data_IF_003193481759
#
_entry.id   IF_003193481759
#
_cell.length_a   1.000
_cell.length_b   1.000
_cell.length_c   1.000
_cell.angle_alpha   90.00
_cell.angle_beta   90.00
_cell.angle_gamma   90.00
#
_symmetry.space_group_name_H-M   'P 1'
#
loop_
_entity.id
_entity.type
_entity.pdbx_description
1 polymer ?
#
# COMPACT_ATOMS: atom_id res chain seq x y z
N UNK A 1 -26.29 11.56 32.34
CA UNK A 1 -25.98 10.14 32.65
C UNK A 1 -25.91 9.37 32.06
N UNK A 2 -26.37 9.44 30.52
CA UNK A 2 -26.14 8.00 29.37
C UNK A 2 -25.07 8.05 27.99
N UNK A 3 -24.53 9.23 28.10
CA UNK A 3 -23.67 9.45 26.70
C UNK A 3 -22.22 9.02 27.01
N UNK A 4 -22.12 9.02 28.96
CA UNK A 4 -20.58 8.39 28.81
C UNK A 4 -19.89 7.06 28.15
N UNK A 5 -21.29 5.73 28.69
CA UNK A 5 -20.85 4.31 28.00
C UNK A 5 -20.66 4.32 26.87
N UNK A 6 -21.52 5.38 25.96
CA UNK A 6 -21.75 5.41 24.26
C UNK A 6 -20.36 5.84 23.65
N UNK A 7 -19.29 6.41 24.52
CA UNK A 7 -18.45 7.06 23.81
C UNK A 7 -17.12 6.20 24.01
N UNK A 8 -17.33 5.44 25.45
CA UNK A 8 -16.09 4.84 25.94
C UNK A 8 -16.40 3.30 24.31
N UNK A 9 -17.49 2.52 24.36
CA UNK A 9 -17.83 1.38 23.32
C UNK A 9 -17.26 2.23 21.94
N UNK A 10 -17.59 3.50 21.39
CA UNK A 10 -17.26 4.09 20.36
C UNK A 10 -15.70 4.40 19.89
N UNK A 11 -14.50 4.62 20.93
CA UNK A 11 -13.31 5.13 21.65
C UNK A 11 -12.83 3.50 20.57
N UNK A 12 -13.37 2.36 21.69
CA UNK A 12 -12.79 0.83 21.85
C UNK A 12 -13.55 0.71 20.30
N UNK A 13 -14.63 0.70 19.67
CA UNK A 13 -14.49 0.25 18.40
C UNK A 13 -13.72 0.95 17.24
N UNK A 14 -13.20 2.15 17.06
CA UNK A 14 -12.77 2.77 16.72
C UNK A 14 -10.90 2.25 16.49
N UNK A 15 -10.71 1.79 18.17
CA UNK A 15 -9.28 1.21 17.99
C UNK A 15 -9.16 -0.25 17.46
N UNK A 16 -10.62 -0.59 17.53
CA UNK A 16 -10.06 -2.43 17.10
C UNK A 16 -9.78 -2.03 15.80
N UNK A 17 -11.11 -0.96 15.04
CA UNK A 17 -10.93 -1.12 13.62
C UNK A 17 -9.76 -0.16 12.77
N UNK A 18 -9.02 0.62 13.67
CA UNK A 18 -7.76 0.84 13.23
C UNK A 18 -7.01 -0.02 13.25
N UNK A 19 -6.83 -0.96 14.48
CA UNK A 19 -6.25 -2.21 14.61
C UNK A 19 -5.68 -3.39 13.56
N UNK A 20 -7.19 -3.22 12.92
CA UNK A 20 -7.59 -4.64 12.15
C UNK A 20 -7.47 -4.06 11.22
N UNK A 21 -7.23 -2.48 10.69
CA UNK A 21 -6.46 -2.08 9.12
C UNK A 21 -4.99 -1.99 9.48
N UNK A 22 -3.96 -1.36 10.11
CA UNK A 22 -3.25 -1.88 10.83
C UNK A 22 -2.48 -3.06 10.39
N UNK A 23 -3.06 -4.27 11.17
CA UNK A 23 -2.87 -5.27 10.84
C UNK A 23 -2.87 -6.59 9.49
N UNK A 24 -2.56 -5.12 8.44
CA UNK A 24 -2.19 -5.73 7.13
C UNK A 24 -0.85 -6.04 6.47
N UNK A 25 -0.08 -5.61 7.70
CA UNK A 25 1.01 -5.81 7.87
C UNK A 25 1.89 -7.61 8.08
N UNK A 26 1.15 -8.30 8.54
CA UNK A 26 1.07 -9.37 9.13
C UNK A 26 1.07 -10.86 7.93
N UNK A 27 2.22 -10.89 7.01
CA UNK A 27 1.90 -12.08 6.60
C UNK A 27 1.22 -12.72 5.54
N UNK A 28 1.87 -12.09 4.66
CA UNK A 28 1.75 -12.72 2.63
C UNK A 28 2.65 -12.08 1.51
N UNK A 29 3.57 -10.72 2.14
CA UNK A 29 3.56 -9.77 0.73
C UNK A 29 4.92 -9.42 0.66
N UNK A 30 5.80 -10.65 0.71
CA UNK A 30 7.49 -9.76 0.81
C UNK A 30 7.64 -9.73 -0.88
N UNK A 31 6.73 -10.59 -1.44
CA UNK A 31 6.53 -10.61 -3.48
C UNK A 31 6.15 -9.08 -3.77
N UNK A 32 4.95 -9.21 -3.16
CA UNK A 32 3.48 -8.50 -3.89
C UNK A 32 4.21 -6.88 -2.98
N UNK A 33 4.49 -6.20 -2.15
CA UNK A 33 5.31 -5.38 -1.66
C UNK A 33 6.42 -5.04 -2.53
N UNK A 34 7.16 -5.77 -2.64
CA UNK A 34 8.70 -5.58 -3.42
C UNK A 34 8.20 -4.85 -5.23
N UNK A 35 7.34 -5.58 -5.57
CA UNK A 35 6.95 -5.18 -6.70
C UNK A 35 5.83 -3.70 -6.67
N UNK A 36 4.83 -3.86 -5.52
CA UNK A 36 4.34 -2.29 -5.63
C UNK A 36 5.60 -1.31 -5.38
N UNK A 37 6.69 -1.47 -5.00
CA UNK A 37 7.71 -0.65 -4.42
C UNK A 37 8.61 -0.76 -5.93
N UNK A 38 8.73 -1.19 -6.71
CA UNK A 38 9.04 -1.44 -8.06
C UNK A 38 8.63 -0.86 -8.89
N UNK A 39 7.65 -0.49 -9.31
CA UNK A 39 6.30 0.03 -9.23
C UNK A 39 6.47 1.52 -9.39
N UNK A 40 6.25 1.73 -8.12
CA UNK A 40 6.16 3.00 -8.06
C UNK A 40 7.76 3.61 -7.88
N UNK A 41 9.19 3.00 -7.97
CA UNK A 41 10.48 3.44 -8.10
C UNK A 41 10.00 4.04 -9.75
N UNK A 42 9.85 2.92 -10.59
CA UNK A 42 9.30 3.33 -12.20
C UNK A 42 8.94 4.19 -12.48
N UNK A 43 7.78 4.00 -11.79
CA UNK A 43 7.01 5.69 -12.42
C UNK A 43 7.45 6.90 -11.67
N UNK A 44 8.55 7.19 -10.53
CA UNK A 44 8.94 8.24 -10.10
C UNK A 44 10.25 8.62 -11.23
N UNK A 45 10.99 7.78 -11.66
CA UNK A 45 12.15 7.84 -12.98
C UNK A 45 11.00 8.71 -14.10
N UNK A 46 10.10 7.52 -14.67
CA UNK A 46 9.30 8.47 -15.53
C UNK A 46 8.77 9.78 -15.66
N UNK A 47 8.40 10.04 -14.28
CA UNK A 47 7.55 11.30 -13.97
C UNK A 47 8.78 12.35 -13.83
N UNK A 48 9.96 12.21 -13.29
CA UNK A 48 10.98 13.01 -13.34
C UNK A 48 11.82 13.26 -15.17
N UNK A 49 11.41 12.39 -16.02
CA UNK A 49 11.96 12.25 -17.38
C UNK A 49 13.52 11.78 -17.06
N UNK A 50 13.69 11.04 -16.36
CA UNK A 50 15.09 10.37 -16.66
C UNK A 50 15.07 9.12 -17.59
N UNK A 51 13.78 8.51 -17.56
CA UNK A 51 13.70 7.20 -18.66
C UNK A 51 12.80 7.94 -19.84
N UNK A 52 13.04 7.59 -21.16
CA UNK A 52 12.11 7.44 -21.76
C UNK A 52 10.73 6.73 -22.02
N UNK A 53 9.78 6.85 -22.82
CA UNK A 53 8.92 5.80 -22.81
C UNK A 53 8.77 4.50 -23.41
N UNK A 54 9.55 4.45 -23.81
CA UNK A 54 9.86 2.93 -23.95
C UNK A 54 10.62 2.28 -23.30
N UNK A 55 11.52 3.03 -22.56
CA UNK A 55 12.40 2.20 -21.15
C UNK A 55 11.32 1.86 -20.22
N UNK A 56 10.47 2.86 -20.09
CA UNK A 56 8.96 2.64 -19.39
C UNK A 56 8.09 1.40 -18.73
N UNK A 57 7.94 1.57 -20.79
CA UNK A 57 7.04 0.12 -20.94
C UNK A 57 7.86 -0.97 -21.07
N UNK A 58 8.86 -1.19 -21.20
CA UNK A 58 10.13 -2.13 -21.14
C UNK A 58 10.14 -2.64 -19.64
N UNK A 59 10.40 -1.98 -18.66
CA UNK A 59 10.78 -2.29 -17.38
C UNK A 59 9.37 -2.86 -16.92
N UNK A 60 7.98 -2.07 -17.20
CA UNK A 60 7.19 -2.09 -16.68
C UNK A 60 5.99 -3.90 -17.13
N UNK A 61 6.50 -3.99 -17.76
CA UNK A 61 6.00 -5.02 -18.86
C UNK A 61 7.40 -6.40 -17.99
N UNK A 62 8.54 -6.43 -18.02
CA UNK A 62 9.43 -7.44 -17.06
C UNK A 62 9.01 -7.18 -15.87
N UNK A 63 8.01 -6.07 -14.68
CA UNK A 63 8.04 -5.97 -13.41
C UNK A 63 6.46 -6.51 -13.29
N UNK A 64 5.55 -6.95 -14.32
CA UNK A 64 4.29 -7.23 -14.46
C UNK A 64 4.50 -9.23 -14.64
N UNK A 65 5.32 -9.42 -15.52
CA UNK A 65 5.66 -10.84 -16.26
C UNK A 65 6.36 -11.33 -14.94
N UNK A 66 6.71 -11.15 -13.50
CA UNK A 66 7.36 -11.82 -12.80
C UNK A 66 6.15 -11.97 -11.31
N UNK A 67 4.68 -12.08 -12.08
CA UNK A 67 3.73 -11.73 -10.92
C UNK A 67 3.13 -13.02 -11.65
#
# INVERSE_FOLDING_TARGET
MMMIPMILFFMLFVYLFLKLLNSKNLILSDSIASHSKALDILNERFASGEISEEEYKSKKKIILDKI
#
